data_IF_783873192707
#
_entry.id   IF_783873192707
#
_cell.length_a   1.000
_cell.length_b   1.000
_cell.length_c   1.000
_cell.angle_alpha   90.00
_cell.angle_beta   90.00
_cell.angle_gamma   90.00
#
_symmetry.space_group_name_H-M   'P 1'
#
loop_
_entity.id
_entity.type
_entity.pdbx_description
1 polymer ?
#
# COMPACT_ATOMS: atom_id res chain seq x y z
N UNK A 1 12.96 1.88 19.21
CA UNK A 1 12.58 3.11 18.39
C UNK A 1 11.24 2.13 17.73
N UNK A 2 10.11 2.84 17.35
CA UNK A 2 8.81 2.26 17.20
C UNK A 2 8.58 2.85 15.83
N UNK A 3 8.96 1.82 14.69
CA UNK A 3 8.76 2.35 13.35
C UNK A 3 7.63 2.62 13.44
N UNK A 4 6.89 4.13 12.59
CA UNK A 4 5.59 4.64 12.57
C UNK A 4 5.83 4.47 11.03
N UNK A 5 4.23 3.96 10.61
CA UNK A 5 4.41 3.61 8.93
C UNK A 5 2.84 4.34 8.81
N UNK A 6 3.03 5.38 8.18
CA UNK A 6 1.38 5.83 7.48
C UNK A 6 0.76 4.46 6.60
N UNK A 7 -0.21 4.33 6.93
CA UNK A 7 -1.02 3.17 6.19
C UNK A 7 -2.29 3.76 6.42
N UNK A 8 -2.89 3.43 4.95
CA UNK A 8 -4.34 3.96 4.68
C UNK A 8 -5.61 2.80 5.30
N UNK A 9 -6.29 3.55 6.00
CA UNK A 9 -7.84 2.40 6.42
C UNK A 9 -9.31 3.24 6.51
N UNK A 10 -9.55 2.50 5.95
CA UNK A 10 -10.63 3.23 4.98
C UNK A 10 -10.58 4.44 4.76
N UNK A 11 -9.98 4.68 3.87
CA UNK A 11 -9.27 5.95 3.31
C UNK A 11 -9.09 7.56 4.29
N UNK A 12 -8.70 6.98 5.45
CA UNK A 12 -8.03 7.82 6.58
C UNK A 12 -6.70 7.12 6.84
N UNK A 13 -5.54 8.25 6.78
CA UNK A 13 -4.56 7.98 7.13
C UNK A 13 -4.14 7.45 8.19
N UNK A 14 -3.78 6.38 8.91
CA UNK A 14 -3.50 5.79 10.26
C UNK A 14 -2.60 5.76 10.53
N UNK A 15 -1.77 5.76 11.64
CA UNK A 15 -0.59 5.71 12.21
C UNK A 15 -0.08 4.23 12.58
N UNK A 16 0.73 2.78 12.14
CA UNK A 16 0.67 1.86 12.45
C UNK A 16 1.63 1.22 12.97
N UNK A 17 2.28 0.45 13.71
CA UNK A 17 3.80 0.19 13.79
C UNK A 17 4.07 -1.09 13.20
N UNK A 18 3.39 -1.29 11.92
CA UNK A 18 3.41 -2.26 11.39
C UNK A 18 2.94 -1.69 9.68
N UNK A 19 3.98 -2.10 8.46
CA UNK A 19 3.69 -1.38 7.56
C UNK A 19 1.82 -2.04 6.95
N UNK A 20 1.64 -3.21 7.04
CA UNK A 20 0.51 -4.31 6.29
C UNK A 20 0.76 -4.67 5.32
N UNK A 21 -0.02 -5.45 4.64
CA UNK A 21 -0.27 -6.50 3.96
C UNK A 21 0.10 -6.16 2.24
N UNK A 22 -0.02 -5.00 2.03
CA UNK A 22 -0.09 -4.36 0.59
C UNK A 22 1.00 -3.04 0.60
N UNK A 23 1.56 -2.73 -0.33
CA UNK A 23 2.04 -1.65 -0.80
C UNK A 23 1.59 -0.58 -1.89
N UNK A 24 1.29 1.02 -1.75
CA UNK A 24 0.66 1.23 -2.79
C UNK A 24 1.65 2.44 -3.11
N UNK A 25 1.35 2.66 -4.67
CA UNK A 25 2.03 3.90 -4.70
C UNK A 25 1.29 5.16 -5.35
N UNK A 26 1.22 6.29 -4.25
CA UNK A 26 0.48 7.53 -4.63
C UNK A 26 -0.08 8.12 -5.88
N UNK A 27 0.91 8.18 -6.67
CA UNK A 27 0.69 8.79 -7.98
C UNK A 27 -0.46 8.48 -9.01
N UNK A 28 -0.09 6.98 -9.18
CA UNK A 28 -0.71 6.39 -10.17
C UNK A 28 -1.73 5.30 -9.60
N UNK A 29 -2.24 5.39 -7.96
CA UNK A 29 -3.17 4.99 -7.24
C UNK A 29 -3.29 3.30 -7.24
N UNK A 30 -1.94 2.80 -7.38
CA UNK A 30 -1.69 1.79 -7.09
C UNK A 30 -1.52 0.32 -6.59
N UNK A 31 -1.72 -0.47 -6.07
CA UNK A 31 -0.97 -0.98 -4.99
C UNK A 31 -1.39 -2.62 -5.22
N UNK A 32 -0.09 -3.78 -4.38
CA UNK A 32 0.32 -4.20 -4.52
C UNK A 32 1.07 -5.37 -3.44
N UNK A 33 1.75 -6.56 -3.62
CA UNK A 33 2.18 -7.19 -2.70
C UNK A 33 3.52 -6.21 -2.35
N UNK A 34 4.16 -6.86 -1.51
CA UNK A 34 5.46 -5.90 -0.58
C UNK A 34 6.21 -6.33 -1.57
N UNK A 35 6.64 -7.57 -2.28
CA UNK A 35 7.70 -8.24 -2.51
C UNK A 35 7.57 -7.87 -4.27
N UNK A 36 6.48 -7.19 -4.69
CA UNK A 36 6.37 -6.63 -6.19
C UNK A 36 7.69 -5.88 -7.00
N UNK A 37 8.18 -6.86 -7.74
CA UNK A 37 9.26 -5.90 -8.49
C UNK A 37 9.00 -4.98 -8.83
N UNK A 38 7.97 -4.44 -9.30
CA UNK A 38 7.59 -3.13 -10.06
C UNK A 38 7.17 -1.85 -8.90
N UNK A 39 6.88 -2.64 -7.81
CA UNK A 39 6.58 -2.04 -6.48
C UNK A 39 7.77 -1.04 -5.99
N UNK A 40 8.89 -2.62 -5.80
CA UNK A 40 10.19 -2.06 -4.89
C UNK A 40 10.80 -1.13 -6.23
N UNK A 41 10.68 -0.96 -6.96
CA UNK A 41 11.59 -0.03 -8.04
C UNK A 41 10.51 1.64 -8.07
N UNK A 42 9.97 1.57 -6.63
CA UNK A 42 8.58 3.08 -6.58
C UNK A 42 9.71 3.37 -5.71
N UNK A 43 10.12 5.01 -5.66
CA UNK A 43 10.45 5.98 -4.54
C UNK A 43 9.47 5.87 -3.53
N UNK A 44 10.81 5.93 -2.44
CA UNK A 44 9.57 5.66 -1.18
C UNK A 44 8.87 6.73 -0.67
N UNK A 45 8.84 7.82 -1.19
CA UNK A 45 8.36 9.22 -0.27
C UNK A 45 6.64 9.03 -1.55
N UNK A 46 6.53 8.11 -2.37
CA UNK A 46 5.23 8.22 -2.65
C UNK A 46 4.59 6.37 -2.00
N UNK A 47 5.67 5.30 -1.47
CA UNK A 47 5.12 4.47 -0.94
C UNK A 47 4.29 4.43 0.33
N UNK A 48 2.74 3.73 0.00
CA UNK A 48 2.04 3.96 1.25
C UNK A 48 1.63 2.31 1.71
N UNK A 49 0.99 2.11 2.42
CA UNK A 49 0.63 0.93 2.69
C UNK A 49 -0.65 0.44 3.48
N UNK A 50 -1.26 -0.47 3.11
CA UNK A 50 -2.38 -1.05 3.51
C UNK A 50 -2.61 -1.98 4.55
N UNK A 51 -3.60 -2.20 5.00
CA UNK A 51 -3.48 -3.52 6.25
C UNK A 51 -4.36 -4.90 5.21
N UNK A 52 -5.08 -4.40 4.76
CA UNK A 52 -6.41 -5.27 3.71
C UNK A 52 -6.36 -4.61 2.45
N UNK A 53 -6.78 -5.58 1.74
CA UNK A 53 -7.16 -5.42 0.16
C UNK A 53 -8.45 -4.28 0.38
N UNK A 54 -9.03 -4.34 1.26
CA UNK A 54 -10.45 -3.54 1.47
C UNK A 54 -10.24 -2.07 1.57
N UNK A 55 -9.04 -1.73 2.37
CA UNK A 55 -8.74 -0.52 2.63
C UNK A 55 -8.03 0.10 1.34
N UNK A 56 -6.97 -0.83 0.75
CA UNK A 56 -6.34 -0.41 -1.13
C UNK A 56 -7.64 -0.05 -1.54
N UNK A 57 -8.72 -0.36 -1.94
CA UNK A 57 -9.77 -0.56 -2.56
C UNK A 57 -10.73 0.71 -2.04
N UNK A 58 -11.32 0.52 -0.69
CA UNK A 58 -11.81 1.95 -0.56
C UNK A 58 -10.94 3.56 -0.26
N UNK A 59 -9.61 3.09 -0.21
CA UNK A 59 -8.55 4.34 -0.54
C UNK A 59 -8.97 4.81 -1.93
N UNK A 60 -9.27 3.93 -3.28
CA UNK A 60 -9.48 4.00 -4.10
C UNK A 60 -8.57 3.91 -5.19
N UNK A 61 -7.82 2.79 -4.98
CA UNK A 61 -6.29 2.13 -5.14
C UNK A 61 -6.59 0.93 -6.00
N UNK A 62 -6.16 0.62 -7.36
CA UNK A 62 -6.66 -0.23 -8.21
C UNK A 62 -5.24 -1.31 -7.75
N UNK A 63 -5.59 -2.67 -8.11
CA UNK A 63 -4.88 -3.94 -8.19
C UNK A 63 -3.48 -3.70 -9.31
N UNK A 64 -2.36 -3.90 -9.17
CA UNK A 64 -1.58 -4.32 -9.65
C UNK A 64 -0.95 -5.49 -10.62
N UNK A 65 -1.15 -4.81 -12.04
CA UNK A 65 -1.56 -5.80 -13.07
C UNK A 65 -0.27 -7.04 -12.90
N UNK A 66 0.41 -6.54 -12.79
CA UNK A 66 2.00 -7.44 -12.62
C UNK A 66 1.93 -8.76 -11.48
N UNK A 67 1.56 -8.03 -10.32
CA UNK A 67 1.75 -8.72 -9.10
C UNK A 67 0.42 -9.59 -8.97
N UNK A 68 -0.44 -9.43 -9.75
CA UNK A 68 -2.01 -9.36 -9.51
C UNK A 68 -2.63 -9.79 -8.02
N UNK A 69 -2.25 -9.00 -7.24
CA UNK A 69 -2.64 -8.97 -5.65
C UNK A 69 -4.15 -10.07 -5.10
N UNK A 70 -3.84 -10.89 -4.44
CA UNK A 70 -5.01 -11.46 -4.29
C UNK A 70 -5.42 -10.62 -2.76
N UNK A 71 -6.77 -10.82 -2.21
CA UNK A 71 -7.22 -10.58 -0.95
C UNK A 71 -6.70 -11.47 0.12
#
# INVERSE_FOLDING_TARGET
MEKKYKVLKNGSEVTSGRPGKYAGWRPGKIFGRLDCKSGMRMKKVNRVFFLTWDDAIAAGYRPCKNCKPTP
#
